data_IF_101218113180
#
_entry.id   IF_101218113180
#
_cell.length_a   1.000
_cell.length_b   1.000
_cell.length_c   1.000
_cell.angle_alpha   90.00
_cell.angle_beta   90.00
_cell.angle_gamma   90.00
#
_symmetry.space_group_name_H-M   'P 1'
#
loop_
_entity.id
_entity.type
_entity.pdbx_description
1 polymer ?
#
# COMPACT_ATOMS: atom_id res chain seq x y z
N UNK A 1 -5.69 20.79 5.07
CA UNK A 1 -5.64 19.97 6.06
C UNK A 1 -4.23 19.42 6.69
N UNK A 2 -3.77 19.18 7.69
CA UNK A 2 -2.53 19.24 8.51
C UNK A 2 -2.64 17.32 8.07
N UNK A 3 -2.18 16.21 7.66
CA UNK A 3 -2.39 15.24 8.07
C UNK A 3 -1.17 15.20 8.79
N UNK A 4 -1.51 14.77 10.19
CA UNK A 4 -0.99 14.89 11.65
C UNK A 4 -1.52 13.45 11.25
N UNK A 5 -0.23 12.25 11.45
CA UNK A 5 0.18 11.17 11.77
C UNK A 5 -0.51 10.87 13.31
N UNK A 6 -1.71 9.77 13.91
CA UNK A 6 -2.09 9.70 14.50
C UNK A 6 -0.97 8.74 15.83
N UNK A 7 -0.12 8.98 15.55
CA UNK A 7 1.55 8.58 16.63
C UNK A 7 2.76 9.08 15.94
N UNK A 8 3.55 9.20 17.48
CA UNK A 8 4.80 10.27 16.84
C UNK A 8 5.27 9.51 15.76
N UNK A 9 6.56 10.08 14.75
CA UNK A 9 6.94 9.60 13.90
C UNK A 9 8.66 8.94 14.32
N UNK A 10 8.50 7.60 13.85
CA UNK A 10 9.26 6.32 14.27
C UNK A 10 11.14 6.92 13.68
N UNK A 11 12.09 6.42 14.49
CA UNK A 11 12.62 6.99 14.72
C UNK A 11 13.95 5.82 13.43
N UNK A 12 14.30 4.99 13.16
CA UNK A 12 13.97 3.75 12.75
C UNK A 12 13.19 3.08 11.76
N UNK A 13 13.60 2.78 10.14
CA UNK A 13 12.91 1.62 9.54
C UNK A 13 12.21 0.77 9.60
N UNK A 14 12.77 -0.14 10.86
CA UNK A 14 12.43 -1.27 11.80
C UNK A 14 11.35 -0.91 12.54
N UNK A 15 11.16 0.54 13.12
CA UNK A 15 10.15 0.70 13.62
C UNK A 15 9.36 1.10 13.10
N UNK A 16 9.64 1.97 11.67
CA UNK A 16 8.07 2.07 11.13
C UNK A 16 7.66 0.77 10.21
N UNK A 17 7.92 -0.38 9.81
CA UNK A 17 7.96 -1.60 9.33
C UNK A 17 6.41 -1.88 10.63
N UNK A 18 6.90 -1.55 11.73
CA UNK A 18 5.82 -2.95 12.74
C UNK A 18 5.02 -1.70 12.80
N UNK A 19 5.13 -0.55 13.64
CA UNK A 19 3.84 0.47 13.07
C UNK A 19 2.91 0.14 11.86
N UNK A 20 3.66 0.15 10.83
CA UNK A 20 2.73 -0.11 9.53
C UNK A 20 1.80 -1.38 9.88
N UNK A 21 2.79 -2.40 9.89
CA UNK A 21 1.91 -4.15 10.14
C UNK A 21 1.08 -3.69 11.25
N UNK A 22 1.00 -3.12 12.29
CA UNK A 22 0.31 -2.95 13.46
C UNK A 22 -1.08 -2.16 13.04
N UNK A 23 -1.10 -0.79 12.23
CA UNK A 23 -1.72 -0.18 11.83
C UNK A 23 -3.00 -0.48 10.86
N UNK A 24 -2.30 -1.41 9.95
CA UNK A 24 -2.71 -2.05 8.99
C UNK A 24 -4.02 -3.25 9.25
N UNK A 25 -3.02 -4.07 10.40
CA UNK A 25 -3.61 -5.42 11.26
C UNK A 25 -4.48 -5.26 12.07
N UNK A 26 -5.16 -3.82 12.48
CA UNK A 26 -6.00 -3.14 13.40
C UNK A 26 -6.96 -3.66 12.43
N UNK A 27 -6.94 -3.08 10.89
CA UNK A 27 -8.24 -3.19 10.34
C UNK A 27 -8.86 -1.79 10.03
N UNK A 28 -8.21 -0.99 10.89
CA UNK A 28 -8.79 0.62 11.05
C UNK A 28 -8.14 1.54 9.96
N UNK A 29 -6.87 0.66 8.96
CA UNK A 29 -6.02 1.79 8.39
C UNK A 29 -5.86 1.05 6.86
N UNK A 30 -5.39 1.96 6.07
CA UNK A 30 -5.09 1.10 4.50
C UNK A 30 -4.75 2.14 4.03
N UNK A 31 -3.24 1.70 3.02
CA UNK A 31 -2.99 2.28 1.91
C UNK A 31 -3.88 2.87 1.03
N UNK A 32 -4.17 3.46 0.83
CA UNK A 32 -5.05 4.15 -0.52
C UNK A 32 -4.67 4.89 -1.39
N UNK A 33 -4.19 4.90 -3.09
CA UNK A 33 -4.09 6.07 -3.81
C UNK A 33 -5.69 5.67 -5.28
N UNK A 34 -6.06 7.22 -5.05
CA UNK A 34 -6.99 7.16 -6.32
C UNK A 34 -6.36 8.68 -7.64
N UNK A 35 -6.23 7.82 -8.62
CA UNK A 35 -5.55 8.76 -9.61
C UNK A 35 -6.43 8.79 -10.97
N UNK A 36 -6.05 9.25 -12.08
CA UNK A 36 -6.26 9.07 -13.01
C UNK A 36 -6.41 7.83 -13.66
N UNK A 37 -5.38 6.88 -13.41
CA UNK A 37 -4.81 5.75 -13.51
C UNK A 37 -5.87 4.37 -12.96
N UNK A 38 -6.69 4.54 -11.56
CA UNK A 38 -7.43 3.89 -11.02
C UNK A 38 -7.10 4.29 -9.59
N UNK A 39 -7.98 3.33 -8.82
CA UNK A 39 -8.05 3.15 -7.65
C UNK A 39 -7.51 2.07 -7.22
N UNK A 40 -6.66 2.05 -5.95
CA UNK A 40 -6.00 1.62 -5.68
C UNK A 40 -5.97 1.24 -3.84
N UNK A 41 -5.50 -0.12 -3.43
CA UNK A 41 -6.43 0.01 -1.68
C UNK A 41 -5.92 -1.12 -1.10
N UNK A 42 -4.17 -1.22 -0.51
CA UNK A 42 -3.84 -2.27 0.23
C UNK A 42 -4.12 -1.94 2.10
N UNK A 43 -4.61 -2.71 1.93
CA UNK A 43 -5.62 -3.10 3.57
C UNK A 43 -5.07 -4.78 3.99
N UNK A 44 -5.54 -4.89 5.56
CA UNK A 44 -5.61 -6.32 6.16
C UNK A 44 -7.19 -6.06 6.66
N UNK A 45 -8.19 -7.41 5.53
CA UNK A 45 -9.36 -8.24 5.06
C UNK A 45 -9.88 -9.08 5.59
N UNK A 46 -10.41 -9.65 6.67
CA UNK A 46 -10.56 -11.31 6.54
C UNK A 46 -9.42 -11.91 7.11
N UNK A 47 -8.54 -11.38 7.87
CA UNK A 47 -7.14 -12.02 8.57
C UNK A 47 -6.44 -12.20 7.17
N UNK A 48 -6.44 -11.06 6.04
CA UNK A 48 -5.40 -11.57 5.12
C UNK A 48 -5.10 -10.49 4.95
N UNK A 49 -3.66 -9.78 3.91
CA UNK A 49 -3.72 -8.27 3.66
C UNK A 49 -3.73 -9.06 2.19
N UNK A 50 -4.70 -7.59 1.68
CA UNK A 50 -4.96 -7.74 0.15
C UNK A 50 -4.20 -6.48 -0.13
N UNK A 51 -4.35 -6.63 -1.26
CA UNK A 51 -4.00 -5.29 -2.49
C UNK A 51 -4.95 -5.32 -3.97
N UNK A 52 -6.64 -4.50 -3.71
CA UNK A 52 -7.28 -4.42 -4.50
C UNK A 52 -7.17 -3.11 -5.59
N UNK A 53 -7.08 -3.52 -6.97
CA UNK A 53 -6.86 -2.19 -7.73
C UNK A 53 -7.94 -1.98 -8.86
N UNK A 54 -8.06 -1.82 -9.25
CA UNK A 54 -8.99 -1.22 -10.44
C UNK A 54 -8.88 -0.03 -11.28
N UNK A 55 -8.10 0.02 -12.37
CA UNK A 55 -8.03 1.01 -13.62
C UNK A 55 -8.01 0.94 -14.76
N UNK A 56 -7.13 1.33 -15.76
CA UNK A 56 -7.58 0.97 -17.32
C UNK A 56 -6.68 0.24 -17.62
N UNK A 57 -6.10 -1.01 -17.09
CA UNK A 57 -5.59 -1.96 -17.38
C UNK A 57 -6.65 -3.39 -16.72
N UNK A 58 -7.64 -2.56 -16.07
CA UNK A 58 -8.71 -3.58 -15.41
C UNK A 58 -8.62 -3.38 -13.44
N UNK A 59 -9.12 -4.93 -12.96
CA UNK A 59 -9.28 -5.16 -12.25
C UNK A 59 -8.32 -6.51 -11.45
N UNK A 60 -7.46 -5.64 -10.77
CA UNK A 60 -6.30 -6.92 -10.27
C UNK A 60 -6.75 -7.08 -8.56
N UNK A 61 -5.78 -8.08 -8.02
CA UNK A 61 -6.34 -8.80 -7.04
C UNK A 61 -4.72 -9.68 -6.28
N UNK A 62 -4.75 -9.26 -5.38
CA UNK A 62 -3.37 -9.55 -5.00
C UNK A 62 -3.81 -10.30 -3.02
N UNK A 63 -2.64 -11.14 -3.22
CA UNK A 63 -2.91 -11.83 -1.38
C UNK A 63 -1.41 -11.53 -1.08
N UNK A 64 -1.74 -10.84 -0.16
CA UNK A 64 -0.07 -11.00 0.86
C UNK A 64 -0.16 -11.84 2.04
N UNK A 65 -0.12 -13.22 2.34
CA UNK A 65 0.02 -13.97 3.04
C UNK A 65 0.87 -13.80 4.46
N UNK A 66 1.84 -13.11 4.44
CA UNK A 66 2.68 -12.94 5.69
C UNK A 66 2.72 -11.66 5.70
N UNK A 67 3.34 -10.85 6.67
CA UNK A 67 3.94 -9.94 7.41
C UNK A 67 5.21 -9.78 6.40
N UNK A 68 6.10 -10.48 5.86
CA UNK A 68 7.53 -10.31 5.26
C UNK A 68 6.49 -9.97 3.64
N UNK A 69 5.86 -10.84 2.98
CA UNK A 69 5.47 -10.44 1.76
C UNK A 69 4.87 -9.13 1.50
N UNK A 70 3.99 -8.72 2.72
CA UNK A 70 3.68 -7.00 2.30
C UNK A 70 5.02 -6.10 2.52
N UNK A 71 6.08 -6.42 3.86
CA UNK A 71 7.07 -5.52 3.70
C UNK A 71 7.91 -5.34 2.44
N UNK A 72 7.80 -6.71 1.69
CA UNK A 72 8.65 -6.55 0.24
C UNK A 72 8.01 -6.04 -0.87
N UNK A 73 6.68 -6.28 -1.01
CA UNK A 73 5.57 -5.72 -1.80
C UNK A 73 5.77 -4.09 -1.74
N UNK A 74 5.55 -3.26 -0.30
CA UNK A 74 5.96 -2.21 -0.16
C UNK A 74 7.56 -1.67 -0.70
N UNK A 75 8.24 -2.48 0.38
CA UNK A 75 10.05 -2.04 0.02
C UNK A 75 9.92 -2.33 -1.42
N UNK A 76 9.46 -2.47 -2.38
CA UNK A 76 10.10 -2.93 -3.84
C UNK A 76 9.35 -1.46 -4.49
N UNK A 77 8.54 -0.44 -3.88
CA UNK A 77 8.57 0.65 -4.43
C UNK A 77 9.06 1.58 -3.87
N UNK A 78 9.61 1.52 -2.58
CA UNK A 78 10.11 2.30 -1.95
C UNK A 78 11.95 2.91 -2.25
N UNK A 79 12.19 1.52 -2.70
CA UNK A 79 13.30 1.11 -3.79
C UNK A 79 14.06 1.80 -4.39
N UNK A 80 13.41 3.33 -4.91
CA UNK A 80 14.59 3.85 -5.59
C UNK A 80 13.30 5.51 -5.89
N UNK A 81 14.34 6.34 -5.72
CA UNK A 81 14.27 7.76 -5.23
C UNK A 81 14.57 8.67 -6.95
N UNK A 82 13.11 9.51 -7.13
CA UNK A 82 13.81 10.39 -8.06
C UNK A 82 14.23 11.87 -7.85
N UNK A 83 15.66 12.09 -8.58
CA UNK A 83 16.38 12.80 -8.65
C UNK A 83 16.75 13.56 -9.75
N UNK A 84 17.31 14.88 -9.26
CA UNK A 84 16.95 15.87 -10.56
C UNK A 84 18.53 16.27 -11.03
N UNK A 85 19.38 15.73 -11.73
CA UNK A 85 20.32 15.82 -12.19
C UNK A 85 20.74 16.36 -13.45
N UNK A 86 21.53 17.88 -13.50
CA UNK A 86 21.67 18.26 -14.91
C UNK A 86 20.50 18.78 -15.49
N UNK A 87 19.48 19.44 -14.72
CA UNK A 87 17.70 19.25 -15.23
C UNK A 87 17.52 18.11 -15.61
N UNK A 88 17.64 17.24 -15.66
CA UNK A 88 16.87 15.91 -15.71
C UNK A 88 16.85 14.57 -14.85
N UNK A 89 15.17 13.99 -14.78
CA UNK A 89 14.59 13.52 -13.94
C UNK A 89 15.53 11.70 -14.10
N UNK A 90 16.86 11.35 -12.83
CA UNK A 90 16.72 10.18 -12.93
C UNK A 90 16.41 9.30 -11.60
N UNK A 91 16.48 7.99 -11.98
CA UNK A 91 15.97 7.07 -10.99
C UNK A 91 17.53 6.38 -10.14
N UNK A 92 17.24 6.52 -8.67
CA UNK A 92 18.33 5.94 -7.78
C UNK A 92 18.13 4.98 -6.58
N UNK A 93 19.07 4.04 -7.27
CA UNK A 93 18.58 2.79 -6.19
C UNK A 93 19.06 2.33 -5.05
N UNK A 94 20.68 3.25 -5.04
CA UNK A 94 21.13 3.02 -3.87
C UNK A 94 20.89 3.80 -2.92
N UNK A 95 19.49 3.94 -1.72
CA UNK A 95 19.08 5.26 -1.03
C UNK A 95 19.81 4.66 0.32
N UNK A 96 20.54 5.72 0.61
CA UNK A 96 20.98 5.74 2.06
C UNK A 96 20.34 5.50 3.35
N UNK A 97 20.61 5.11 4.70
CA UNK A 97 19.56 4.48 5.53
C UNK A 97 18.58 5.64 6.22
N UNK A 98 19.07 7.11 6.46
CA UNK A 98 18.25 8.50 6.43
C UNK A 98 16.85 8.14 5.20
N UNK A 99 17.80 8.18 3.41
CA UNK A 99 16.56 7.94 3.10
C UNK A 99 15.38 7.03 2.82
N UNK A 100 15.37 5.78 3.29
CA UNK A 100 15.13 4.90 3.51
C UNK A 100 13.97 5.26 4.60
N UNK A 101 14.85 5.57 5.77
CA UNK A 101 13.74 6.28 6.89
C UNK A 101 12.61 6.60 6.09
N UNK A 102 13.08 7.75 5.91
CA UNK A 102 12.25 8.84 4.94
C UNK A 102 11.42 8.27 4.25
N UNK A 103 11.51 7.68 3.44
CA UNK A 103 10.43 6.51 2.42
C UNK A 103 9.22 5.53 3.23
N UNK A 104 9.99 5.51 4.19
CA UNK A 104 9.39 4.44 4.60
C UNK A 104 8.44 5.46 5.89
N UNK A 105 8.37 5.94 6.24
CA UNK A 105 8.27 7.32 7.07
C UNK A 105 6.80 7.61 6.35
N UNK A 106 7.09 8.24 5.32
CA UNK A 106 6.12 8.80 3.79
C UNK A 106 5.08 7.80 3.79
N UNK A 107 5.30 6.50 3.71
CA UNK A 107 4.08 5.40 3.52
C UNK A 107 3.33 5.41 5.00
N UNK A 108 3.95 5.85 6.52
CA UNK A 108 2.96 6.01 7.48
C UNK A 108 2.09 7.12 7.33
N UNK A 109 2.85 8.26 6.72
CA UNK A 109 2.47 9.70 6.11
C UNK A 109 0.78 9.24 5.42
N UNK A 110 0.82 8.09 4.55
CA UNK A 110 -0.20 7.67 3.10
C UNK A 110 -1.01 6.90 4.41
N UNK A 111 -1.21 6.65 5.48
CA UNK A 111 -2.31 5.46 6.16
C UNK A 111 -3.07 6.44 6.43
N UNK A 112 -4.38 6.11 6.10
CA UNK A 112 -6.01 6.89 6.14
C UNK A 112 -6.90 5.94 6.91
N UNK A 113 -7.64 6.18 7.28
CA UNK A 113 -8.91 5.12 8.02
C UNK A 113 -9.44 4.09 7.37
N UNK A 114 -9.39 2.77 6.90
CA UNK A 114 -10.10 2.32 6.39
C UNK A 114 -11.87 2.21 6.58
N UNK A 115 -12.20 3.18 5.53
CA UNK A 115 -13.73 3.20 6.27
C UNK A 115 -14.67 2.69 5.12
N UNK A 116 -15.92 2.70 5.39
CA UNK A 116 -16.94 1.73 4.83
C UNK A 116 -16.93 1.64 2.82
N UNK A 117 -16.41 3.09 2.57
CA UNK A 117 -16.05 3.00 1.00
C UNK A 117 -15.12 2.41 0.68
N UNK A 118 -13.94 2.46 1.16
CA UNK A 118 -13.15 1.38 1.04
C UNK A 118 -13.24 0.08 1.06
N UNK A 119 -14.23 -0.38 2.34
CA UNK A 119 -14.19 -1.87 2.20
C UNK A 119 -14.93 -2.22 1.35
N UNK A 120 -16.13 -1.41 0.91
CA UNK A 120 -17.40 -1.66 0.11
C UNK A 120 -16.22 -1.70 -1.41
N UNK A 121 -15.50 -1.42 -2.05
CA UNK A 121 -14.56 -1.48 -2.99
C UNK A 121 -13.87 -2.43 -2.95
N UNK A 122 -12.88 -2.69 -1.59
CA UNK A 122 -12.07 -4.30 -1.74
C UNK A 122 -13.15 -5.33 -1.91
N UNK A 123 -14.30 -5.47 -0.99
CA UNK A 123 -15.68 -6.40 -1.22
C UNK A 123 -16.18 -6.82 -2.58
N UNK A 124 -16.63 -5.23 -3.11
CA UNK A 124 -16.86 -5.59 -5.03
C UNK A 124 -15.58 -6.26 -5.64
N UNK A 125 -14.44 -5.94 -5.69
CA UNK A 125 -13.18 -6.57 -6.47
C UNK A 125 -13.23 -7.92 -5.69
N UNK A 126 -13.46 -8.31 -5.09
CA UNK A 126 -13.44 -9.72 -4.21
C UNK A 126 -14.81 -10.67 -4.70
N UNK A 127 -15.68 -10.23 -4.98
CA UNK A 127 -16.99 -10.99 -5.10
C UNK A 127 -17.08 -10.71 -6.77
N UNK A 128 -16.09 -9.81 -7.83
CA UNK A 128 -15.75 -9.85 -9.02
C UNK A 128 -14.72 -11.12 -9.03
N UNK A 129 -13.67 -10.92 -8.80
CA UNK A 129 -12.77 -12.37 -8.95
C UNK A 129 -13.90 -13.72 -8.29
N UNK A 130 -14.34 -13.80 -7.92
CA UNK A 130 -14.91 -14.82 -7.01
C UNK A 130 -15.85 -15.80 -8.01
N UNK A 131 -16.33 -14.55 -8.28
CA UNK A 131 -17.36 -14.93 -8.95
C UNK A 131 -16.79 -15.70 -10.75
N UNK A 132 -15.35 -15.36 -10.95
CA UNK A 132 -14.99 -16.03 -12.03
C UNK A 132 -14.53 -17.47 -11.79
N UNK A 133 -13.90 -17.68 -10.03
CA UNK A 133 -14.12 -18.79 -10.23
C UNK A 133 -15.09 -19.71 -9.97
N UNK A 134 -16.48 -19.49 -10.19
CA UNK A 134 -17.71 -19.77 -10.00
C UNK A 134 -18.23 -20.52 -11.66
N UNK A 135 -17.58 -19.60 -12.81
CA UNK A 135 -17.72 -19.55 -13.79
C UNK A 135 -17.44 -20.43 -15.06
N UNK A 136 -17.60 -21.69 -15.59
CA UNK A 136 -16.85 -23.16 -16.10
C UNK A 136 -16.61 -22.80 -16.86
N UNK A 137 -15.26 -23.03 -17.56
CA UNK A 137 -14.26 -22.56 -18.56
C UNK A 137 -14.80 -23.16 -19.55
N UNK A 138 -16.15 -23.01 -20.20
CA UNK A 138 -16.83 -23.44 -21.26
C UNK A 138 -15.76 -24.11 -22.86
#
# INVERSE_FOLDING_TARGET
MENSLPFPLPATVAQCRVLLLDCLKSGEYALTSSDKEGSRTLCYYRKTFLRAAVGDEGTSLLRLPTDEHLLVHIGQQLGAMLEIIDGQPRWRYDLTEAEQLEQWQLQLGRLRPFGQAQQRFVASVLAEFAALSLTPLG
#
